data_IF_374228578245
#
_entry.id   IF_374228578245
#
_cell.length_a   1.000
_cell.length_b   1.000
_cell.length_c   1.000
_cell.angle_alpha   90.00
_cell.angle_beta   90.00
_cell.angle_gamma   90.00
#
_symmetry.space_group_name_H-M   'P 1'
#
loop_
_entity.id
_entity.type
_entity.pdbx_description
1 polymer ?
#
# COMPACT_ATOMS: atom_id res chain seq x y z
N UNK A 1 28.14 22.85 6.67
CA UNK A 1 27.21 21.69 6.27
C UNK A 1 26.62 20.26 6.91
N UNK A 2 27.11 19.99 7.90
CA UNK A 2 26.51 18.99 8.56
C UNK A 2 25.03 18.89 9.42
N UNK A 3 25.31 20.38 10.40
CA UNK A 3 24.12 20.60 11.15
C UNK A 3 22.88 20.83 10.88
N UNK A 4 22.83 21.44 9.34
CA UNK A 4 21.38 21.93 8.37
C UNK A 4 20.85 20.55 8.10
N UNK A 5 21.74 19.56 7.58
CA UNK A 5 21.03 18.60 6.91
C UNK A 5 20.56 17.35 8.26
N UNK A 6 21.34 17.97 9.71
CA UNK A 6 20.20 16.94 10.54
C UNK A 6 19.01 17.75 11.27
N UNK A 7 19.07 19.33 11.24
CA UNK A 7 17.64 20.09 11.42
C UNK A 7 17.13 19.70 10.12
N UNK A 8 16.81 19.57 8.88
CA UNK A 8 16.11 19.12 8.06
C UNK A 8 15.17 17.69 8.42
N UNK A 9 16.52 17.06 8.65
CA UNK A 9 16.04 15.80 8.99
C UNK A 9 15.26 15.42 9.98
N UNK A 10 15.26 16.18 11.03
CA UNK A 10 14.34 16.67 12.11
C UNK A 10 13.12 17.25 11.90
N UNK A 11 13.12 18.03 11.04
CA UNK A 11 11.97 18.75 10.60
C UNK A 11 11.09 18.25 9.87
N UNK A 12 11.66 16.99 9.00
CA UNK A 12 11.34 15.93 8.10
C UNK A 12 10.10 15.00 8.42
N UNK A 13 10.40 14.54 10.01
CA UNK A 13 10.51 13.47 10.75
C UNK A 13 9.37 13.88 11.76
N UNK A 14 9.49 14.96 12.08
CA UNK A 14 8.77 16.28 12.88
C UNK A 14 6.86 16.24 12.22
N UNK A 15 7.12 16.63 11.07
CA UNK A 15 6.24 17.05 10.00
C UNK A 15 5.47 16.10 9.72
N UNK A 16 6.58 14.59 9.40
CA UNK A 16 5.26 13.15 9.53
C UNK A 16 4.63 12.99 10.77
N UNK A 17 4.95 13.55 11.66
CA UNK A 17 4.45 12.86 13.07
C UNK A 17 3.18 13.50 12.89
N UNK A 18 2.88 14.45 12.35
CA UNK A 18 1.87 15.70 12.97
C UNK A 18 0.44 15.45 11.54
N UNK A 19 0.44 14.59 11.03
CA UNK A 19 -0.95 14.30 10.41
C UNK A 19 -1.53 13.36 10.65
N UNK A 20 -2.21 12.47 11.98
CA UNK A 20 -3.30 12.05 12.59
C UNK A 20 -4.50 12.00 12.00
N UNK A 21 -5.04 12.12 10.96
CA UNK A 21 -6.26 12.30 10.52
C UNK A 21 -7.71 11.38 10.83
N UNK A 22 -8.36 11.47 11.91
CA UNK A 22 -8.75 9.84 12.07
C UNK A 22 -9.99 9.94 11.10
N UNK A 23 -9.96 8.34 10.94
CA UNK A 23 -10.56 8.26 9.36
C UNK A 23 -11.92 7.61 10.54
N UNK A 24 -13.36 7.86 10.30
CA UNK A 24 -14.36 7.12 11.12
C UNK A 24 -14.86 6.03 10.56
N UNK A 25 -13.98 5.21 9.08
CA UNK A 25 -14.94 4.24 8.55
C UNK A 25 -13.68 2.63 9.26
N UNK A 26 -14.70 2.38 9.35
CA UNK A 26 -14.03 0.48 10.05
C UNK A 26 -14.33 -0.48 8.98
N UNK A 27 -13.00 -0.86 7.99
CA UNK A 27 -12.59 -1.34 6.86
C UNK A 27 -11.59 -2.40 7.08
N UNK A 28 -12.14 -3.74 7.07
CA UNK A 28 -11.07 -5.19 7.38
C UNK A 28 -10.68 -5.67 5.98
N UNK A 29 -10.41 -4.72 4.59
CA UNK A 29 -9.76 -4.96 3.24
C UNK A 29 -8.34 -5.22 3.59
N UNK A 30 -7.69 -5.51 4.75
CA UNK A 30 -6.13 -6.27 4.64
C UNK A 30 -6.56 -7.42 5.32
N UNK A 31 -6.92 -8.57 5.56
CA UNK A 31 -7.33 -9.47 5.87
C UNK A 31 -6.36 -10.41 4.90
N UNK A 32 -6.82 -9.84 3.80
CA UNK A 32 -6.81 -10.74 2.58
C UNK A 32 -5.47 -11.36 2.25
N UNK A 33 -4.19 -9.96 2.11
CA UNK A 33 -3.61 -10.23 1.20
C UNK A 33 -3.84 -9.23 0.03
N UNK A 34 -2.77 -7.88 -0.04
CA UNK A 34 -3.61 -6.74 -1.20
C UNK A 34 -2.45 -7.71 -2.30
N UNK A 35 -1.65 -8.57 -2.93
CA UNK A 35 -1.41 -9.11 -4.13
C UNK A 35 -1.25 -10.56 -4.31
N UNK A 36 -1.39 -10.93 -5.44
CA UNK A 36 -1.71 -12.66 -5.57
C UNK A 36 0.13 -13.10 -5.39
N UNK A 37 1.13 -12.28 -5.60
CA UNK A 37 2.47 -12.68 -5.00
C UNK A 37 2.51 -12.68 -3.39
N UNK A 38 1.91 -11.87 -2.53
CA UNK A 38 1.92 -11.81 -1.11
C UNK A 38 0.79 -13.12 -0.85
N UNK A 39 -0.39 -13.32 -1.30
CA UNK A 39 -1.28 -14.52 -1.11
C UNK A 39 -0.44 -15.76 -1.63
N UNK A 40 0.39 -16.08 -2.17
CA UNK A 40 0.93 -17.65 -2.81
C UNK A 40 2.20 -17.32 -1.59
N UNK A 41 2.35 -16.58 -0.63
CA UNK A 41 3.59 -16.73 0.05
C UNK A 41 2.79 -17.11 1.53
N UNK A 42 1.45 -17.16 1.40
CA UNK A 42 0.84 -17.15 2.68
C UNK A 42 0.73 -15.62 3.38
N UNK A 43 0.73 -14.91 3.32
CA UNK A 43 1.07 -13.39 3.63
C UNK A 43 1.95 -13.13 4.00
N UNK A 44 3.50 -13.69 3.67
CA UNK A 44 4.59 -13.57 4.56
C UNK A 44 5.42 -13.11 3.42
N UNK A 45 5.07 -11.56 3.53
CA UNK A 45 5.56 -10.89 2.31
C UNK A 45 6.18 -10.24 2.51
N UNK A 46 6.48 -9.24 4.05
CA UNK A 46 6.80 -7.81 4.12
C UNK A 46 8.57 -7.38 3.92
N UNK A 47 9.26 -8.57 3.83
CA UNK A 47 11.03 -8.89 3.79
C UNK A 47 11.10 -8.21 2.02
N UNK A 48 10.48 -8.66 1.32
CA UNK A 48 10.36 -9.25 -0.52
C UNK A 48 9.42 -8.32 -0.90
N UNK A 49 8.84 -7.44 -0.34
CA UNK A 49 7.99 -6.43 -0.44
C UNK A 49 9.13 -5.03 -1.75
N UNK A 50 9.34 -5.31 -2.73
CA UNK A 50 10.45 -5.18 -3.70
C UNK A 50 10.18 -4.50 -5.01
N UNK A 51 8.19 -4.59 -5.04
CA UNK A 51 8.24 -4.20 -6.34
C UNK A 51 6.73 -3.40 -6.11
N UNK A 52 5.91 -3.38 -7.18
CA UNK A 52 4.78 -3.09 -7.41
C UNK A 52 3.59 -3.07 -6.45
N UNK A 53 3.56 -4.30 -5.42
CA UNK A 53 2.86 -4.30 -4.25
C UNK A 53 3.18 -4.03 -2.81
N UNK A 54 4.73 -3.23 -3.03
CA UNK A 54 5.21 -2.59 -1.70
C UNK A 54 4.47 -1.72 -1.52
N UNK A 55 3.55 -1.00 -1.86
CA UNK A 55 2.53 -0.04 -2.08
C UNK A 55 1.91 -0.61 -0.43
N UNK A 56 1.35 -1.90 -0.66
CA UNK A 56 0.48 -1.95 0.44
C UNK A 56 1.04 -2.94 2.06
N UNK A 57 2.31 -3.50 1.85
CA UNK A 57 3.16 -4.23 2.59
C UNK A 57 4.08 -3.45 3.07
N UNK A 58 5.11 -2.78 2.53
CA UNK A 58 6.00 -2.45 3.01
C UNK A 58 6.65 -1.17 2.07
N UNK A 59 6.06 -0.04 2.40
CA UNK A 59 6.63 1.07 1.35
C UNK A 59 7.92 1.42 1.97
N UNK A 60 8.61 0.85 2.79
CA UNK A 60 9.93 1.15 3.30
C UNK A 60 10.69 0.34 1.84
N UNK A 61 10.64 -0.73 1.31
CA UNK A 61 10.70 -1.35 -0.07
C UNK A 61 10.36 -0.80 -1.47
N UNK A 62 9.88 0.15 -1.47
CA UNK A 62 9.52 1.07 -3.08
C UNK A 62 10.94 1.20 -3.25
N UNK A 63 11.85 1.80 -1.74
CA UNK A 63 13.41 2.25 -2.25
C UNK A 63 13.99 1.12 -3.13
N UNK A 64 13.61 0.09 -3.42
CA UNK A 64 14.55 -1.09 -4.08
C UNK A 64 13.40 -1.67 -5.07
N UNK A 65 12.45 -0.62 -5.14
CA UNK A 65 12.09 -1.04 -7.09
C UNK A 65 12.87 -0.88 -8.00
N UNK A 66 12.73 -1.26 -9.12
CA UNK A 66 13.67 -1.63 -10.27
C UNK A 66 12.38 -0.43 -11.18
N UNK A 67 12.62 0.39 -11.33
CA UNK A 67 12.08 1.20 -12.85
C UNK A 67 10.55 1.05 -12.19
N UNK A 68 10.11 1.66 -13.66
CA UNK A 68 8.45 2.33 -13.17
C UNK A 68 7.65 0.90 -13.33
N UNK A 69 6.96 0.36 -12.52
CA UNK A 69 6.10 -0.66 -12.59
C UNK A 69 4.36 -0.63 -12.24
N UNK A 70 3.51 -1.48 -12.79
CA UNK A 70 2.40 -1.94 -12.73
C UNK A 70 2.57 -2.86 -12.56
N UNK A 71 1.02 -3.36 -11.45
CA UNK A 71 0.74 -3.95 -10.80
C UNK A 71 -1.13 -4.15 -10.85
N UNK A 72 -1.57 -5.47 -10.71
CA UNK A 72 -2.92 -5.47 -11.06
C UNK A 72 -3.58 -7.19 -10.31
N UNK A 73 -4.11 -7.55 -8.88
CA UNK A 73 -4.44 -8.36 -9.05
C UNK A 73 -6.30 -8.70 -9.07
N UNK A 74 -6.54 -9.83 -9.10
CA UNK A 74 -7.69 -10.25 -9.07
C UNK A 74 -8.16 -11.59 -8.69
N UNK A 75 -9.03 -11.48 -7.67
CA UNK A 75 -9.36 -12.89 -7.20
C UNK A 75 -11.10 -12.54 -7.12
N UNK A 76 -11.63 -13.72 -7.52
CA UNK A 76 -12.97 -14.20 -6.98
C UNK A 76 -12.74 -15.24 -5.95
N UNK A 77 -13.59 -14.42 -4.83
CA UNK A 77 -13.66 -14.97 -3.51
C UNK A 77 -14.59 -15.84 -3.60
N UNK A 78 -14.33 -17.05 -4.10
CA UNK A 78 -15.83 -17.84 -4.06
C UNK A 78 -15.98 -18.46 -2.24
N UNK A 79 -17.10 -18.07 -2.04
CA UNK A 79 -17.46 -18.63 -0.53
C UNK A 79 -18.23 -19.55 -0.94
N UNK A 80 -18.31 -20.74 -0.15
CA UNK A 80 -19.34 -21.63 0.20
C UNK A 80 -20.80 -21.45 0.64
N UNK A 81 -21.43 -21.36 0.07
CA UNK A 81 -22.88 -20.82 0.38
C UNK A 81 -23.40 -19.53 -0.07
N UNK A 82 -22.19 -18.70 -0.59
CA UNK A 82 -23.37 -17.33 -1.40
C UNK A 82 -23.59 -17.66 -2.97
N UNK A 83 -24.49 -17.32 -2.91
CA UNK A 83 -25.05 -18.26 -4.61
C UNK A 83 -25.32 -16.70 -5.29
N UNK A 84 -25.00 -16.23 -6.82
CA UNK A 84 -25.64 -15.51 -7.05
C UNK A 84 -24.68 -13.91 -6.83
N UNK A 85 -23.79 -13.43 -5.95
CA UNK A 85 -23.11 -12.00 -5.57
C UNK A 85 -21.23 -12.38 -6.22
N UNK A 86 -21.42 -11.49 -6.50
CA UNK A 86 -19.88 -11.26 -7.75
C UNK A 86 -18.68 -10.69 -6.88
N UNK A 87 -18.69 -11.12 -5.02
CA UNK A 87 -17.99 -11.09 -4.30
C UNK A 87 -16.38 -11.51 -4.82
N UNK A 88 -15.84 -10.44 -4.47
CA UNK A 88 -14.41 -10.42 -5.33
C UNK A 88 -13.33 -8.99 -4.47
N UNK A 89 -12.09 -9.87 -4.79
CA UNK A 89 -10.83 -8.30 -4.68
C UNK A 89 -10.51 -7.84 -6.24
N UNK A 90 -10.11 -6.66 -6.14
CA UNK A 90 -9.59 -6.17 -7.14
C UNK A 90 -8.25 -5.28 -6.57
N UNK A 91 -7.07 -5.28 -6.90
CA UNK A 91 -5.99 -4.25 -6.50
C UNK A 91 -5.15 -3.95 -7.17
N UNK A 92 -4.74 -2.95 -7.53
CA UNK A 92 -4.19 -2.01 -8.82
C UNK A 92 -3.00 -1.42 -7.76
N UNK A 93 -1.97 -1.53 -8.49
CA UNK A 93 -0.74 -0.03 -7.65
C UNK A 93 -0.01 0.11 -9.19
N UNK A 94 0.52 1.41 -9.17
CA UNK A 94 1.73 1.65 -10.01
C UNK A 94 2.58 2.52 -8.81
N UNK A 95 4.33 2.17 -9.03
CA UNK A 95 5.12 2.24 -9.04
C UNK A 95 6.00 3.32 -9.45
N UNK A 96 7.00 4.61 -9.20
CA UNK A 96 8.00 5.34 -9.73
C UNK A 96 9.24 5.52 -9.01
N UNK A 97 10.19 5.05 -9.77
CA UNK A 97 11.29 5.84 -9.12
C UNK A 97 11.74 6.91 -9.25
N UNK A 98 11.96 7.79 -8.25
CA UNK A 98 12.38 9.31 -8.65
C UNK A 98 13.74 9.62 -7.93
N UNK A 99 14.28 9.18 -9.14
CA UNK A 99 16.26 8.95 -8.72
C UNK A 99 16.84 7.58 -8.27
N UNK A 100 18.03 7.59 -7.34
CA UNK A 100 18.35 6.53 -6.93
C UNK A 100 18.09 5.92 -5.85
N UNK A 101 17.30 7.39 -5.16
CA UNK A 101 17.25 6.92 -3.69
C UNK A 101 15.68 6.69 -3.17
N UNK A 102 15.03 7.34 -3.98
CA UNK A 102 13.35 7.92 -3.29
C UNK A 102 12.33 6.99 -4.56
N UNK A 103 11.35 6.19 -4.14
CA UNK A 103 10.06 5.92 -5.29
C UNK A 103 8.88 6.69 -4.37
N UNK A 104 8.19 6.50 -5.21
CA UNK A 104 6.57 7.02 -4.47
C UNK A 104 5.96 5.52 -5.41
N UNK A 105 5.17 5.12 -4.60
CA UNK A 105 3.58 4.54 -4.74
C UNK A 105 2.42 4.84 -4.88
N UNK A 106 1.25 4.54 -5.87
CA UNK A 106 -0.14 4.45 -5.53
C UNK A 106 -0.96 3.53 -6.10
N UNK A 107 -1.88 3.29 -4.88
CA UNK A 107 -2.49 1.75 -4.91
C UNK A 107 -4.02 2.02 -4.88
N UNK A 108 -4.48 0.90 -5.06
CA UNK A 108 -6.04 1.13 -4.98
C UNK A 108 -6.07 -0.77 -4.59
N UNK A 109 -7.41 -0.77 -3.80
CA UNK A 109 -7.35 -2.00 -3.16
C UNK A 109 -9.41 -1.69 -2.57
N UNK A 110 -10.09 -2.75 -3.63
CA UNK A 110 -11.94 -3.00 -3.74
C UNK A 110 -11.95 -4.34 -3.20
N UNK A 111 -12.34 -4.67 -2.09
CA UNK A 111 -13.57 -5.69 -1.68
C UNK A 111 -14.77 -5.47 -1.29
N UNK A 112 -15.31 -6.67 -1.81
CA UNK A 112 -16.68 -6.45 -1.92
C UNK A 112 -17.69 -7.26 -2.99
N UNK A 113 -18.76 -6.87 -3.08
CA UNK A 113 -19.66 -7.48 -4.23
C UNK A 113 -20.52 -6.19 -4.82
N UNK A 114 -21.45 -5.95 -5.66
CA UNK A 114 -22.10 -5.08 -6.28
C UNK A 114 -23.43 -4.54 -5.20
N UNK A 115 -22.92 -5.56 -4.04
CA UNK A 115 -24.34 -4.49 -3.07
C UNK A 115 -23.66 -3.89 -1.79
N UNK A 116 -22.18 -4.04 -1.48
CA UNK A 116 -21.50 -4.10 -0.77
C UNK A 116 -20.19 -3.60 -1.16
N UNK A 117 -18.83 -2.55 -0.65
CA UNK A 117 -17.55 -2.81 -0.42
C UNK A 117 -16.96 -2.21 0.19
N UNK A 118 -16.11 -2.34 0.41
CA UNK A 118 -14.64 -1.78 1.26
C UNK A 118 -13.51 -1.62 0.06
N UNK A 119 -13.17 -0.46 0.12
CA UNK A 119 -12.30 -0.11 -0.54
C UNK A 119 -11.03 0.97 -0.27
N UNK A 120 -9.94 0.97 -0.33
CA UNK A 120 -8.73 1.47 0.08
C UNK A 120 -8.20 2.74 -1.04
N UNK A 121 -7.60 3.78 -0.93
CA UNK A 121 -6.25 4.47 -1.96
C UNK A 121 -5.57 4.48 -0.90
N UNK A 122 -4.09 4.37 -1.65
CA UNK A 122 -2.93 4.31 -1.14
C UNK A 122 -1.76 5.18 -1.63
N UNK A 123 -1.16 5.91 -0.74
CA UNK A 123 0.22 6.83 -1.28
C UNK A 123 0.89 6.59 -0.09
N UNK A 124 2.66 6.14 -1.13
CA UNK A 124 2.83 5.94 -0.17
C UNK A 124 4.23 5.99 -0.77
N UNK A 125 5.95 6.81 -0.01
CA UNK A 125 6.75 6.98 -0.33
C UNK A 125 7.80 6.15 0.20
N UNK A 126 8.63 5.77 -0.39
CA UNK A 126 10.07 4.86 -0.32
C UNK A 126 11.61 5.81 -0.01
N UNK A 127 12.42 5.94 0.83
CA UNK A 127 13.53 6.35 0.54
C UNK A 127 14.61 5.77 1.53
N UNK A 128 15.82 5.33 0.33
CA UNK A 128 16.85 4.59 1.00
C UNK A 128 18.27 5.83 1.88
N UNK A 129 18.15 5.81 2.94
CA UNK A 129 19.06 6.52 3.99
C UNK A 129 20.54 6.17 3.50
N UNK A 130 20.52 4.62 3.95
CA UNK A 130 21.79 4.07 3.43
C UNK A 130 21.98 2.44 2.56
N UNK A 131 22.90 1.95 2.09
CA UNK A 131 22.51 0.52 0.81
C UNK A 131 21.60 -0.40 2.06
N UNK A 132 21.89 -0.37 3.64
CA UNK A 132 21.53 -1.28 4.15
C UNK A 132 20.15 -0.26 4.92
N UNK A 133 19.52 0.12 4.95
CA UNK A 133 18.48 1.03 5.76
C UNK A 133 17.90 1.79 4.91
N UNK A 134 16.30 1.45 4.63
CA UNK A 134 15.47 1.90 4.52
C UNK A 134 14.48 2.50 5.07
N UNK A 135 13.67 3.81 4.88
CA UNK A 135 11.96 4.05 5.49
C UNK A 135 11.26 4.24 4.14
N UNK A 136 10.01 3.88 5.12
CA UNK A 136 8.62 4.36 4.41
C UNK A 136 7.54 4.75 4.81
N UNK A 137 6.86 5.64 4.32
CA UNK A 137 5.69 6.42 4.87
C UNK A 137 4.17 5.91 3.81
N UNK A 138 3.17 5.37 4.39
CA UNK A 138 1.77 5.41 4.08
C UNK A 138 0.65 6.30 4.23
N UNK A 139 0.52 6.77 3.34
CA UNK A 139 -1.16 7.72 3.58
C UNK A 139 -2.07 6.72 2.61
N UNK A 140 -3.31 6.53 3.88
CA UNK A 140 -4.33 5.63 3.64
C UNK A 140 -5.62 6.30 3.55
N UNK A 141 -6.44 5.80 2.61
CA UNK A 141 -8.04 6.65 2.78
C UNK A 141 -8.96 5.71 2.56
N UNK A 142 -9.64 5.15 3.92
CA UNK A 142 -10.23 3.92 3.53
C UNK A 142 -12.10 4.32 3.53
N UNK A 143 -12.62 3.82 3.15
CA UNK A 143 -14.05 3.91 2.58
C UNK A 143 -14.76 2.90 2.15
N UNK A 144 -16.43 2.29 2.39
CA UNK A 144 -17.10 1.56 2.27
C UNK A 144 -18.30 2.24 1.46
N UNK A 145 -19.05 1.53 0.60
CA UNK A 145 -20.02 2.43 0.04
C UNK A 145 -21.26 0.81 -0.26
N UNK A 146 -22.55 0.90 -0.05
CA UNK A 146 -23.33 0.32 0.04
C UNK A 146 -24.45 0.65 -1.43
N UNK A 147 -24.79 -0.13 -2.09
CA UNK A 147 -26.06 -0.03 -2.91
C UNK A 147 -27.02 -0.02 -2.54
N UNK A 148 -28.02 1.03 -2.98
CA UNK A 148 -29.20 1.14 -2.33
C UNK A 148 -30.54 0.42 -2.53
#
# INVERSE_FOLDING_TARGET
MRAHLKQTIAIAVGLICLATIEAGAIVNIQSLGASARSSALGNAYVAVADNGDAVFANPAGLANVNGRQLAYTNVSLLFSGIDGDNLGQHVASFTQPLGEKMALGVGYERIGSDLMSENGAFVSLGYSITSALQLGVTSKYLFWSVED
#
